data_IF_691164717746
#
_entry.id   IF_691164717746
#
_cell.length_a   1.000
_cell.length_b   1.000
_cell.length_c   1.000
_cell.angle_alpha   90.00
_cell.angle_beta   90.00
_cell.angle_gamma   90.00
#
_symmetry.space_group_name_H-M   'P 1'
#
loop_
_entity.id
_entity.type
_entity.pdbx_description
1 polymer ?
#
# COMPACT_ATOMS: atom_id res chain seq x y z
N UNK A 1 -8.54 -8.85 -4.57
CA UNK A 1 -7.21 -10.09 -3.12
C UNK A 1 -6.58 -10.86 -3.78
N UNK A 2 -5.47 -11.05 -3.25
CA UNK A 2 -4.27 -11.83 -4.21
C UNK A 2 -5.14 -13.68 -3.89
N UNK A 3 -4.76 -14.19 -4.89
CA UNK A 3 -4.46 -16.10 -4.41
C UNK A 3 -4.14 -15.92 -2.97
N UNK A 4 -4.71 -16.57 -2.12
CA UNK A 4 -3.77 -17.35 -1.43
C UNK A 4 -3.09 -18.41 -1.41
N UNK A 5 -3.46 -19.06 -2.10
CA UNK A 5 -2.00 -20.21 -2.78
C UNK A 5 -1.29 -19.60 -3.60
N UNK A 6 -0.90 -18.23 -4.12
CA UNK A 6 0.49 -17.82 -4.88
C UNK A 6 0.34 -16.40 -4.40
N UNK A 7 0.50 -16.15 -3.34
CA UNK A 7 1.05 -14.44 -2.91
C UNK A 7 2.37 -14.57 -3.97
N UNK A 8 2.59 -13.31 -3.98
CA UNK A 8 3.61 -12.77 -4.73
C UNK A 8 4.56 -12.52 -3.92
N UNK A 9 5.84 -13.08 -4.63
CA UNK A 9 7.25 -12.79 -3.36
C UNK A 9 7.55 -11.26 -3.10
N UNK A 10 6.76 -10.61 -3.70
CA UNK A 10 7.13 -8.83 -3.27
C UNK A 10 5.72 -8.60 -3.61
N UNK A 11 4.90 -7.70 -2.74
CA UNK A 11 4.07 -7.08 -2.65
C UNK A 11 3.90 -5.97 -3.27
N UNK A 12 5.58 -5.07 -3.08
CA UNK A 12 5.40 -3.55 -3.67
C UNK A 12 5.17 -3.40 -5.24
N UNK A 13 4.78 -2.32 -5.70
CA UNK A 13 4.53 -2.31 -7.40
C UNK A 13 3.57 -3.42 -8.08
N UNK A 14 2.97 -4.25 -6.94
CA UNK A 14 1.82 -4.76 -7.42
C UNK A 14 0.70 -3.83 -7.65
N UNK A 15 -0.12 -4.16 -8.62
CA UNK A 15 -1.52 -3.48 -9.24
C UNK A 15 -2.31 -2.85 -8.36
N UNK A 16 -2.42 -3.62 -7.14
CA UNK A 16 -3.38 -3.02 -5.87
C UNK A 16 -2.39 -1.38 -5.60
N UNK A 17 -1.04 -1.79 -5.42
CA UNK A 17 -0.17 -0.74 -4.46
C UNK A 17 -0.30 0.36 -5.28
N UNK A 18 0.34 0.17 -6.76
CA UNK A 18 0.06 0.78 -8.03
C UNK A 18 -0.67 1.99 -8.22
N UNK A 19 -2.51 1.72 -8.13
CA UNK A 19 -3.44 1.93 -8.09
C UNK A 19 -3.81 2.78 -6.92
N UNK A 20 -3.44 2.83 -5.72
CA UNK A 20 -3.15 3.39 -4.47
C UNK A 20 -2.35 4.25 -4.65
N UNK A 21 -1.35 4.26 -5.24
CA UNK A 21 -0.15 5.01 -5.70
C UNK A 21 -0.53 6.30 -6.53
N UNK A 22 -0.92 5.99 -7.54
CA UNK A 22 -1.75 6.87 -8.89
C UNK A 22 -2.79 7.33 -7.83
N UNK A 23 -3.77 6.76 -7.63
CA UNK A 23 -5.14 7.57 -6.90
C UNK A 23 -4.83 8.68 -6.12
N UNK A 24 -3.92 8.31 -4.97
CA UNK A 24 -3.54 9.40 -3.74
C UNK A 24 -2.27 10.24 -4.24
N UNK A 25 -1.41 10.17 -4.94
CA UNK A 25 -0.41 10.87 -5.22
C UNK A 25 0.54 9.91 -4.25
N UNK A 26 0.75 9.22 -3.62
CA UNK A 26 2.08 8.34 -3.12
C UNK A 26 2.80 7.68 -3.63
N UNK A 27 3.61 7.60 -2.94
CA UNK A 27 4.79 6.78 -3.13
C UNK A 27 4.69 5.71 -1.67
N UNK A 28 4.72 3.86 -2.43
CA UNK A 28 4.70 3.48 -1.27
C UNK A 28 5.94 1.86 -1.62
N UNK A 29 6.44 2.20 -0.84
CA UNK A 29 8.36 1.02 -0.62
C UNK A 29 7.34 -0.17 0.45
N UNK A 30 8.18 -1.57 0.14
CA UNK A 30 8.12 -2.32 0.55
C UNK A 30 7.41 -2.84 1.34
N UNK A 31 8.00 -2.00 2.88
CA UNK A 31 8.23 -1.85 4.03
C UNK A 31 6.88 -1.20 4.41
N UNK A 32 6.46 0.03 3.55
CA UNK A 32 5.00 0.15 3.75
C UNK A 32 4.11 -0.16 3.06
N UNK A 33 4.17 -1.33 2.01
CA UNK A 33 3.55 -2.33 1.67
C UNK A 33 3.25 -2.99 2.53
N UNK A 34 3.78 -3.82 2.96
CA UNK A 34 3.88 -4.86 4.61
C UNK A 34 3.13 -4.73 5.25
N UNK A 35 3.46 -2.99 5.44
CA UNK A 35 2.60 -2.68 6.79
C UNK A 35 1.07 -2.24 6.66
N UNK A 36 0.90 -1.49 5.12
CA UNK A 36 -0.38 -1.57 4.87
C UNK A 36 -1.15 -2.53 4.68
N UNK A 37 -0.48 -3.81 4.37
CA UNK A 37 -1.37 -5.49 4.11
C UNK A 37 -1.77 -5.68 6.13
N UNK A 38 -0.87 -5.56 7.00
CA UNK A 38 -1.68 -6.40 7.99
C UNK A 38 -2.11 -5.13 8.77
N UNK A 39 -2.59 -4.03 8.01
CA UNK A 39 -3.83 -3.11 8.78
C UNK A 39 -4.72 -3.38 8.24
N UNK A 40 -5.61 -2.75 9.40
CA UNK A 40 -7.68 -2.48 8.65
C UNK A 40 -7.45 -1.30 8.26
N UNK A 41 -8.46 -1.56 7.03
CA UNK A 41 -8.34 -0.63 6.02
C UNK A 41 -8.81 0.66 6.14
N UNK A 42 -9.64 1.10 7.25
CA UNK A 42 -9.41 2.51 7.87
C UNK A 42 -8.48 2.80 9.12
N UNK A 43 -7.51 1.78 8.88
CA UNK A 43 -6.00 2.37 9.88
C UNK A 43 -4.69 2.54 8.66
N UNK A 44 -5.28 1.58 7.51
CA UNK A 44 -4.39 2.04 6.44
C UNK A 44 -4.67 3.31 5.50
N UNK A 45 -6.17 3.40 5.84
CA UNK A 45 -6.35 4.79 4.90
C UNK A 45 -5.80 6.03 5.75
N UNK A 46 -5.96 5.79 7.03
CA UNK A 46 -5.46 6.72 7.84
C UNK A 46 -4.07 7.22 7.56
N UNK A 47 -3.16 6.21 7.25
CA UNK A 47 -1.71 5.72 6.79
C UNK A 47 -1.17 6.75 5.68
N UNK A 48 -1.95 6.06 4.24
CA UNK A 48 -2.19 6.66 2.96
C UNK A 48 -2.37 8.24 3.27
N UNK A 49 -3.53 8.47 4.08
CA UNK A 49 -3.38 10.57 4.21
C UNK A 49 -2.17 10.88 4.55
N UNK A 50 -1.43 10.12 5.90
CA UNK A 50 -0.23 10.76 6.35
C UNK A 50 1.28 10.59 5.57
N UNK A 51 1.19 10.04 4.70
CA UNK A 51 2.22 9.86 3.57
C UNK A 51 2.18 10.91 2.54
N UNK A 52 0.64 11.15 1.92
CA UNK A 52 0.24 12.44 1.30
C UNK A 52 0.68 13.75 1.99
N UNK A 53 0.69 14.02 3.19
CA UNK A 53 0.83 15.10 4.06
C UNK A 53 2.38 14.81 4.35
N UNK A 54 2.90 14.27 4.48
CA UNK A 54 4.50 13.92 4.96
C UNK A 54 5.05 14.42 3.65
N UNK A 55 5.02 13.94 2.58
CA UNK A 55 5.55 14.30 0.94
C UNK A 55 5.72 16.06 1.42
N UNK A 56 7.30 16.63 2.30
CA UNK A 56 7.27 17.77 2.10
C UNK A 56 8.90 18.30 1.71
#
# INVERSE_FOLDING_TARGET
>A
MWSTQSPPDVIEGTSPFRDIEKAFDVEIDEEDASILCDMFLDAAAGKIVQMRNGKK
#
